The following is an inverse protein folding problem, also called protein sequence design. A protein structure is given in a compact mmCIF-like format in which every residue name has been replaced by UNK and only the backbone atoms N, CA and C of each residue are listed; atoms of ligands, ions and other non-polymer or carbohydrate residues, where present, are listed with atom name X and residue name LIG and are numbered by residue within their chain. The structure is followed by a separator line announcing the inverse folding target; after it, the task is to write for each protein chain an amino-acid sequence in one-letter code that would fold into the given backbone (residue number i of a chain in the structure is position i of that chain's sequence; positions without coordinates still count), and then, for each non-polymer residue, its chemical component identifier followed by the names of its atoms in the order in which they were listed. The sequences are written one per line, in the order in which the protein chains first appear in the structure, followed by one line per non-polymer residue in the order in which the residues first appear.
data_IF_788122639660
#
_entry.id   IF_788122639660
#
_cell.length_a   1.000
_cell.length_b   1.000
_cell.length_c   1.000
_cell.angle_alpha   90.00
_cell.angle_beta   90.00
_cell.angle_gamma   90.00
#
_symmetry.space_group_name_H-M   'P 1'
#
loop_
_entity.id
_entity.type
_entity.pdbx_description
1 polymer ?
#
# COMPACT_ATOMS: atom_id res chain seq x y z
N UNK A 1 -5.35 -0.37 -23.28
CA UNK A 1 -6.31 -1.62 -22.83
C UNK A 1 -5.89 -1.72 -20.93
N UNK A 2 -7.11 -1.60 -20.44
CA UNK A 2 -7.25 -1.40 -18.60
C UNK A 2 -7.18 -2.67 -18.14
N UNK A 3 -6.05 -2.58 -17.13
CA UNK A 3 -5.08 -4.07 -16.60
C UNK A 3 -6.88 -4.60 -15.65
N UNK A 4 -6.49 -6.12 -15.80
CA UNK A 4 -7.71 -6.58 -15.54
C UNK A 4 -8.04 -6.73 -14.25
N UNK A 5 -6.99 -5.85 -13.00
CA UNK A 5 -7.06 -5.26 -11.68
C UNK A 5 -8.20 -4.12 -11.93
N UNK A 6 -7.72 -2.88 -12.14
CA UNK A 6 -8.47 -1.94 -12.84
C UNK A 6 -9.94 -2.04 -13.03
N UNK A 7 -9.87 -3.29 -14.30
CA UNK A 7 -11.58 -3.17 -14.10
C UNK A 7 -12.50 -4.16 -13.39
N UNK A 8 -11.95 -5.13 -12.18
CA UNK A 8 -12.38 -5.75 -10.71
C UNK A 8 -12.78 -4.26 -10.21
N UNK A 9 -11.88 -3.45 -10.15
CA UNK A 9 -12.40 -2.25 -9.10
C UNK A 9 -13.31 -1.33 -9.61
N UNK A 10 -12.89 -1.03 -11.01
CA UNK A 10 -14.16 0.01 -11.57
C UNK A 10 -15.90 -0.39 -11.46
N UNK A 11 -15.78 -2.23 -11.63
CA UNK A 11 -16.79 -2.95 -11.57
C UNK A 11 -17.54 -2.81 -9.75
N UNK A 12 -16.30 -3.11 -8.54
CA UNK A 12 -16.58 -2.97 -6.96
C UNK A 12 -17.31 -1.91 -7.20
N UNK A 13 -16.81 -0.52 -7.84
CA UNK A 13 -16.99 0.61 -7.29
C UNK A 13 -18.70 0.84 -7.47
N UNK A 14 -19.14 0.37 -9.10
CA UNK A 14 -20.15 0.59 -9.61
C UNK A 14 -21.13 -0.17 -7.99
N UNK A 15 -21.00 -1.86 -7.81
CA UNK A 15 -21.58 -2.24 -6.60
C UNK A 15 -21.96 -1.50 -5.15
N UNK A 16 -20.62 -1.01 -5.19
CA UNK A 16 -21.16 -0.02 -3.77
C UNK A 16 -21.90 1.11 -4.42
N UNK A 17 -21.80 1.81 -5.15
CA UNK A 17 -22.67 2.95 -5.63
C UNK A 17 -24.16 2.28 -6.00
N UNK A 18 -24.36 0.80 -6.03
CA UNK A 18 -25.88 0.40 -6.29
C UNK A 18 -26.64 0.17 -4.70
N UNK A 19 -25.87 0.48 -3.49
CA UNK A 19 -25.94 0.02 -2.18
C UNK A 19 -25.65 -1.59 -1.98
N UNK A 20 -24.87 -2.24 -2.83
CA UNK A 20 -24.75 -3.97 -2.21
C UNK A 20 -23.62 -3.88 -1.15
N UNK A 21 -23.83 -5.09 -0.43
CA UNK A 21 -23.02 -5.16 0.70
C UNK A 21 -22.02 -5.94 0.13
N UNK A 22 -21.10 -6.15 1.43
CA UNK A 22 -19.49 -6.30 0.41
C UNK A 22 -19.77 -8.08 0.37
N UNK A 23 -20.65 -8.98 1.00
CA UNK A 23 -20.49 -10.38 0.67
C UNK A 23 -21.83 -10.47 -0.90
N UNK A 24 -22.56 -9.68 -0.96
CA UNK A 24 -23.44 -9.81 -2.03
C UNK A 24 -22.43 -9.28 -2.97
N UNK A 25 -21.39 -8.11 -3.31
CA UNK A 25 -20.41 -7.46 -4.55
C UNK A 25 -19.76 -8.58 -4.18
N UNK A 26 -19.03 -9.75 -3.59
CA UNK A 26 -18.04 -11.02 -4.01
C UNK A 26 -18.86 -12.10 -4.67
N UNK A 27 -19.73 -12.06 -4.10
CA UNK A 27 -20.59 -13.18 -4.68
C UNK A 27 -20.92 -13.03 -6.11
N UNK A 28 -21.05 -11.54 -6.68
CA UNK A 28 -21.50 -11.06 -8.02
C UNK A 28 -20.68 -11.01 -8.83
N UNK A 29 -19.29 -10.72 -8.26
CA UNK A 29 -17.68 -11.12 -8.47
C UNK A 29 -17.21 -11.99 -8.81
N UNK A 30 -17.91 -13.24 -7.91
CA UNK A 30 -17.40 -14.28 -8.11
C UNK A 30 -17.87 -15.00 -9.56
N UNK A 31 -18.87 -14.73 -9.60
CA UNK A 31 -19.55 -15.29 -10.91
C UNK A 31 -19.00 -15.03 -12.33
N UNK A 32 -18.89 -13.02 -12.06
CA UNK A 32 -18.44 -12.68 -13.15
C UNK A 32 -17.42 -13.20 -13.92
N UNK A 33 -16.05 -13.11 -12.66
CA UNK A 33 -14.70 -13.27 -13.08
C UNK A 33 -14.33 -14.57 -12.25
N UNK A 34 -15.02 -15.48 -11.94
CA UNK A 34 -14.64 -17.02 -11.40
C UNK A 34 -13.50 -17.40 -10.77
N UNK A 35 -12.26 -17.58 -11.29
CA UNK A 35 -10.75 -17.66 -10.47
C UNK A 35 -10.43 -16.84 -10.88
N UNK A 36 -10.72 -15.68 -11.81
CA UNK A 36 -9.70 -14.87 -12.30
C UNK A 36 -10.47 -13.76 -10.93
N UNK A 37 -11.57 -13.40 -10.32
CA UNK A 37 -11.57 -12.73 -9.08
C UNK A 37 -9.82 -12.12 -7.89
N UNK A 38 -10.03 -11.00 -8.08
CA UNK A 38 -8.97 -10.27 -7.67
C UNK A 38 -9.41 -10.35 -6.12
N UNK A 39 -10.58 -10.40 -6.07
CA UNK A 39 -10.84 -10.37 -4.43
C UNK A 39 -10.97 -11.64 -3.80
N UNK A 40 -9.97 -12.00 -3.43
CA UNK A 40 -9.49 -13.13 -2.61
C UNK A 40 -10.43 -12.68 -0.95
N UNK A 41 -11.05 -13.59 -0.52
CA UNK A 41 -11.89 -13.94 0.67
C UNK A 41 -10.92 -13.21 1.81
N UNK A 42 -11.50 -12.91 3.00
CA UNK A 42 -10.82 -12.50 4.38
C UNK A 42 -9.68 -13.04 4.32
N UNK A 43 -8.51 -13.98 3.83
CA UNK A 43 -7.96 -14.81 4.72
C UNK A 43 -6.81 -14.92 3.73
N UNK A 44 -7.10 -14.53 2.26
CA UNK A 44 -6.06 -15.17 1.32
C UNK A 44 -4.89 -13.40 1.00
N UNK A 45 -3.50 -14.12 1.32
CA UNK A 45 -2.16 -13.46 1.24
C UNK A 45 -1.96 -13.36 -0.87
N UNK A 46 -2.66 -12.22 -1.22
CA UNK A 46 -2.26 -11.88 -2.71
C UNK A 46 -3.19 -10.85 -2.56
N UNK A 47 -2.52 -9.49 -2.41
CA UNK A 47 -1.89 -8.04 -3.26
C UNK A 47 -3.38 -6.88 -3.38
N UNK A 48 -4.79 -7.97 -3.40
CA UNK A 48 -5.90 -6.44 -3.60
C UNK A 48 -6.87 -7.09 -2.29
N UNK A 49 -6.78 -6.43 -1.20
CA UNK A 49 -7.58 -6.73 -0.25
C UNK A 49 -9.12 -6.30 -0.43
N UNK A 50 -9.85 -6.85 -1.24
CA UNK A 50 -11.04 -6.34 -1.71
C UNK A 50 -12.28 -6.03 -0.58
N UNK A 51 -11.95 -6.29 0.58
CA UNK A 51 -12.62 -5.65 1.78
C UNK A 51 -12.33 -4.27 1.94
N UNK A 52 -10.76 -4.08 1.96
CA UNK A 52 -10.21 -2.82 2.20
C UNK A 52 -10.82 -1.74 0.73
N UNK A 53 -10.64 -2.15 -0.31
CA UNK A 53 -11.43 -1.66 -1.34
C UNK A 53 -12.71 -1.45 -1.60
N UNK A 54 -13.36 -2.21 -0.86
CA UNK A 54 -14.88 -1.73 -0.61
C UNK A 54 -15.07 -0.54 0.78
N UNK A 55 -14.43 -0.91 1.57
CA UNK A 55 -14.54 0.15 2.53
C UNK A 55 -13.74 1.99 1.70
N UNK A 56 -12.74 1.91 1.28
CA UNK A 56 -12.44 3.09 0.92
C UNK A 56 -13.95 3.50 -0.30
N UNK A 57 -14.56 2.93 -0.97
CA UNK A 57 -15.07 3.59 -1.98
C UNK A 57 -16.85 3.49 -1.32
N UNK A 58 -16.75 3.33 -0.25
CA UNK A 58 -17.69 3.29 1.22
C UNK A 58 -17.61 4.62 1.45
N UNK A 59 -16.45 5.09 1.90
CA UNK A 59 -15.77 6.53 2.41
C UNK A 59 -15.31 7.79 1.23
N UNK A 60 -15.95 7.28 0.24
CA UNK A 60 -15.68 8.22 -1.32
C UNK A 60 -14.84 8.17 -1.97
N UNK A 61 -13.66 7.49 -1.73
CA UNK A 61 -12.55 7.32 -2.74
C UNK A 61 -13.38 7.15 -4.00
N UNK A 62 -12.99 7.78 -5.12
CA UNK A 62 -13.24 8.03 -6.47
C UNK A 62 -11.81 6.92 -7.29
N UNK A 63 -10.64 7.22 -6.68
CA UNK A 63 -9.47 6.39 -7.73
C UNK A 63 -9.84 4.76 -7.57
N UNK A 64 -9.64 4.56 -8.80
CA UNK A 64 -9.39 2.91 -8.93
C UNK A 64 -7.69 2.40 -8.84
N UNK A 65 -7.13 3.24 -9.06
CA UNK A 65 -5.38 3.10 -8.88
C UNK A 65 -4.75 2.96 -7.18
N UNK A 66 -3.47 2.27 -7.46
CA UNK A 66 -3.16 1.80 -6.15
C UNK A 66 -2.63 3.53 -5.86
N UNK A 67 -2.37 3.77 -4.64
CA UNK A 67 -2.10 4.68 -3.87
C UNK A 67 -0.50 4.57 -3.83
N UNK A 68 0.34 5.62 -4.45
CA UNK A 68 1.73 5.89 -4.61
C UNK A 68 2.26 4.82 -3.54
N UNK A 69 3.50 4.31 -3.98
CA UNK A 69 3.78 2.77 -3.06
C UNK A 69 5.08 3.89 -2.13
N UNK A 70 4.63 4.60 -1.65
CA UNK A 70 6.19 5.11 -0.95
C UNK A 70 7.59 3.90 -1.19
N UNK A 71 8.31 4.27 -1.73
CA UNK A 71 9.86 2.94 -1.62
C UNK A 71 9.81 3.22 0.06
N UNK A 72 10.44 2.08 -0.10
CA UNK A 72 11.41 1.96 1.45
C UNK A 72 12.09 3.41 1.73
N UNK A 73 12.32 3.89 1.94
CA UNK A 73 13.48 5.24 2.55
C UNK A 73 14.74 4.41 2.38
N UNK A 74 15.28 4.81 1.91
CA UNK A 74 16.86 4.86 2.13
C UNK A 74 17.46 5.24 3.15
N UNK A 75 18.15 4.76 4.17
CA UNK A 75 19.00 5.13 5.12
C UNK A 75 19.62 6.68 4.93
N UNK A 76 20.31 7.11 3.77
CA UNK A 76 20.27 7.88 3.49
C UNK A 76 19.65 9.35 2.86
N UNK A 77 18.33 8.68 2.46
CA UNK A 77 17.55 9.92 1.91
C UNK A 77 16.49 10.54 2.80
N UNK A 78 16.55 10.09 3.95
CA UNK A 78 15.95 10.76 4.73
C UNK A 78 16.16 12.11 5.43
N UNK A 79 17.61 11.63 6.11
CA UNK A 79 18.69 12.72 6.52
C UNK A 79 18.89 13.68 5.58
N UNK A 80 19.38 13.21 4.19
CA UNK A 80 19.49 14.38 2.93
C UNK A 80 18.53 15.05 2.87
N UNK A 81 17.30 14.75 3.03
CA UNK A 81 16.06 15.41 2.63
C UNK A 81 15.95 16.47 4.05
N UNK A 82 16.12 16.26 5.29
CA UNK A 82 15.77 17.26 6.53
C UNK A 82 16.68 18.19 6.25
N UNK A 83 18.22 17.98 6.00
CA UNK A 83 19.30 18.39 6.57
C UNK A 83 19.80 19.18 5.08
N UNK A 84 18.99 18.96 3.72
CA UNK A 84 19.92 19.27 2.97
C UNK A 84 21.26 19.17 2.19
N UNK A 85 21.81 18.11 2.78
CA UNK A 85 22.93 17.83 2.22
C UNK A 85 23.20 16.52 1.34
N UNK A 86 24.24 16.50 0.58
CA UNK A 86 24.21 15.91 -0.69
C UNK A 86 24.22 14.19 0.17
N UNK A 87 23.47 13.55 -0.58
CA UNK A 87 23.28 11.78 -0.58
C UNK A 87 25.06 11.47 -0.02
N UNK A 88 25.78 11.94 -1.06
CA UNK A 88 27.15 11.15 -0.47
C UNK A 88 27.64 11.36 0.84
N UNK A 89 27.65 12.94 0.82
CA UNK A 89 27.99 13.50 2.02
C UNK A 89 27.87 12.53 3.39
N UNK A 90 26.05 12.52 3.63
CA UNK A 90 25.59 11.51 4.43
C UNK A 90 25.77 10.42 4.43
N UNK A 91 26.23 9.69 3.30
CA UNK A 91 26.62 8.02 3.49
C UNK A 91 28.30 8.14 3.69
N UNK A 92 28.55 9.11 3.35
CA UNK A 92 30.12 9.38 4.72
C UNK A 92 29.98 9.60 5.67
N UNK A 93 29.34 10.70 6.11
CA UNK A 93 29.16 10.88 7.73
C UNK A 93 28.54 9.57 8.59
N UNK A 94 27.75 8.65 7.97
CA UNK A 94 27.21 7.44 8.23
C UNK A 94 28.15 6.25 8.50
N UNK A 95 28.99 6.24 7.16
CA UNK A 95 30.21 5.03 7.40
C UNK A 95 31.37 5.14 8.11
N UNK A 96 31.35 6.18 7.91
CA UNK A 96 33.45 7.17 8.32
C UNK A 96 33.00 7.55 10.11
N UNK A 97 32.08 8.39 10.33
CA UNK A 97 31.99 9.03 11.81
C UNK A 97 31.09 8.04 12.43
N UNK A 98 29.95 7.39 11.97
CA UNK A 98 29.52 6.63 13.28
C UNK A 98 29.20 5.06 12.72
N UNK A 99 30.52 4.59 11.97
CA UNK A 99 30.48 3.09 11.84
C UNK A 99 29.25 2.22 11.24
N UNK A 100 28.13 2.91 10.71
CA UNK A 100 26.89 2.50 10.53
C UNK A 100 27.51 1.77 9.20
N UNK A 101 26.80 0.32 9.33
CA UNK A 101 26.74 -0.73 7.80
C UNK A 101 25.33 -1.34 8.07
N UNK A 102 25.01 -0.82 6.69
CA UNK A 102 23.38 -1.50 6.61
C UNK A 102 23.40 -2.83 6.00
N UNK A 103 22.98 -3.51 7.42
CA UNK A 103 22.68 -5.05 7.31
C UNK A 103 21.86 -5.75 6.73
N UNK A 104 20.33 -5.02 6.44
CA UNK A 104 19.14 -5.41 5.36
C UNK A 104 18.24 -4.23 6.05
N UNK A 105 17.79 -3.72 5.03
CA UNK A 105 16.14 -3.32 4.92
C UNK A 105 14.83 -3.89 5.02
N UNK A 106 14.12 -4.01 5.93
CA UNK A 106 12.94 -5.16 5.87
C UNK A 106 11.61 -4.41 4.65
N UNK A 107 11.35 -5.21 3.76
CA UNK A 107 10.01 -4.33 3.34
C UNK A 107 9.10 -4.44 4.08
N UNK A 108 8.47 -3.42 4.55
CA UNK A 108 6.98 -3.07 4.77
C UNK A 108 5.61 -3.08 4.00
N UNK A 109 4.89 -3.79 4.17
CA UNK A 109 3.87 -3.82 3.60
C UNK A 109 2.61 -2.86 3.37
N UNK A 110 2.73 -1.83 4.07
CA UNK A 110 2.13 -1.39 4.75
C UNK A 110 2.33 0.51 5.24
N UNK A 111 1.90 1.06 4.74
CA UNK A 111 2.18 3.04 5.42
C UNK A 111 1.66 2.88 6.38
N UNK A 112 2.25 3.34 7.07
CA UNK A 112 2.38 3.30 8.67
C UNK A 112 2.16 5.06 8.95
N UNK A 113 0.94 4.86 9.64
CA UNK A 113 -0.02 6.36 9.70
C UNK A 113 1.26 7.16 10.63
N UNK A 114 1.38 8.42 11.14
CA UNK A 114 2.64 9.15 11.80
C UNK A 114 2.63 8.90 12.67
N UNK A 115 1.33 8.68 14.17
CA UNK A 115 1.02 7.93 15.02
C UNK A 115 1.69 6.68 15.53
N UNK A 116 1.68 5.52 14.11
CA UNK A 116 2.12 4.64 14.48
C UNK A 116 3.50 4.19 14.01
N UNK A 117 4.32 5.42 13.97
CA UNK A 117 5.35 5.47 13.18
C UNK A 117 6.54 5.91 15.06
N UNK A 118 5.84 6.80 15.48
CA UNK A 118 5.54 6.83 17.28
C UNK A 118 6.25 5.43 18.04
N UNK A 119 4.96 4.83 18.01
CA UNK A 119 5.16 3.49 18.65
C UNK A 119 5.97 2.61 18.46
N UNK A 120 7.14 2.51 16.64
CA UNK A 120 7.72 1.60 16.36
C UNK A 120 9.37 2.43 16.65
N UNK A 121 9.04 3.95 16.80
CA UNK A 121 10.61 4.32 17.24
C UNK A 121 10.84 4.68 18.64
N UNK A 122 9.57 3.98 19.90
CA UNK A 122 9.75 4.06 20.95
C UNK A 122 10.18 2.35 21.60
N UNK A 123 10.26 1.69 20.97
CA UNK A 123 10.72 -0.05 21.12
C UNK A 123 12.25 -0.06 21.41
#
# INVERSE_FOLDING_TARGET
MLSVQIEQRVYLTFLVKLGKTFTEAYAISKEVYGNDCLFRGLNGLSGVNGSEWFKRFKEGRETTEDDPRLGQPSTIQGPAEITGINQECVRQILHELFNMRKVCAKMMPKLLTPEQKESIMNI
#
